data_IF_439380999509
#
_entry.id   IF_439380999509
#
_cell.length_a   1.000
_cell.length_b   1.000
_cell.length_c   1.000
_cell.angle_alpha   90.00
_cell.angle_beta   90.00
_cell.angle_gamma   90.00
#
_symmetry.space_group_name_H-M   'P 1'
#
loop_
_entity.id
_entity.type
_entity.pdbx_description
1 polymer ?
#
# COMPACT_ATOMS: atom_id res chain seq x y z
N UNK A 1 -20.18 9.66 -24.26
CA UNK A 1 -20.26 10.78 -23.34
C UNK A 1 -19.48 10.88 -22.61
N UNK A 2 -18.59 11.56 -23.44
CA UNK A 2 -17.09 12.05 -22.26
C UNK A 2 -17.04 12.88 -20.86
N UNK A 3 -16.99 12.19 -19.88
CA UNK A 3 -17.13 12.55 -19.01
C UNK A 3 -16.14 13.20 -18.57
N UNK A 4 -16.66 14.55 -18.52
CA UNK A 4 -15.24 15.50 -18.27
C UNK A 4 -14.42 15.28 -16.98
N UNK A 5 -13.11 15.51 -17.34
CA UNK A 5 -12.06 15.27 -16.69
C UNK A 5 -11.50 16.22 -15.57
N UNK A 6 -11.99 15.86 -13.94
CA UNK A 6 -12.40 16.15 -12.58
C UNK A 6 -11.76 15.44 -11.69
N UNK A 7 -11.29 16.05 -10.97
CA UNK A 7 -10.83 15.22 -9.17
C UNK A 7 -12.05 14.93 -8.35
N UNK A 8 -11.82 14.05 -8.17
CA UNK A 8 -12.84 13.14 -7.83
C UNK A 8 -12.55 11.65 -6.37
N UNK A 9 -12.57 11.74 -5.50
CA UNK A 9 -12.56 10.30 -4.72
C UNK A 9 -12.67 8.90 -6.09
N UNK A 10 -11.61 7.90 -6.31
CA UNK A 10 -11.70 7.01 -7.28
C UNK A 10 -12.01 5.55 -6.19
N UNK A 11 -11.31 5.47 -5.05
CA UNK A 11 -11.81 4.63 -4.28
C UNK A 11 -11.37 5.17 -2.81
N UNK A 12 -12.97 4.26 -2.14
CA UNK A 12 -13.21 5.40 -0.26
C UNK A 12 -13.14 3.52 0.38
N UNK A 13 -12.27 3.56 1.04
CA UNK A 13 -12.01 2.30 2.19
C UNK A 13 -11.74 1.12 1.32
N UNK A 14 -10.98 1.54 0.08
CA UNK A 14 -10.80 0.60 -0.73
C UNK A 14 -11.28 -0.50 -1.82
N UNK A 15 -12.28 0.07 -1.90
CA UNK A 15 -13.30 -0.15 -2.94
C UNK A 15 -13.93 1.04 -3.89
N UNK A 16 -13.98 0.37 -5.32
CA UNK A 16 -14.22 2.00 -6.25
C UNK A 16 -15.65 2.61 -5.77
N UNK A 17 -16.13 4.11 -6.25
CA UNK A 17 -16.52 4.54 -5.67
C UNK A 17 -18.02 4.07 -5.97
N UNK A 18 -18.49 3.36 -7.19
CA UNK A 18 -19.03 2.38 -7.83
C UNK A 18 -19.72 1.42 -7.26
N UNK A 19 -19.10 0.71 -6.70
CA UNK A 19 -18.76 -0.72 -5.78
C UNK A 19 -19.95 -0.43 -4.93
N UNK A 20 -21.17 -1.31 -4.88
CA UNK A 20 -21.93 -1.23 -4.23
C UNK A 20 -22.33 -2.53 -3.27
N UNK A 21 -21.23 -3.57 -3.29
CA UNK A 21 -21.45 -4.67 -2.91
C UNK A 21 -21.68 -4.83 -1.07
N UNK A 22 -22.20 -5.84 -0.50
CA UNK A 22 -22.13 -5.61 0.81
C UNK A 22 -20.91 -5.57 1.00
N UNK A 23 -19.94 -5.67 1.13
CA UNK A 23 -18.55 -5.78 1.84
C UNK A 23 -18.25 -3.96 1.75
N UNK A 24 -18.21 -3.50 0.15
CA UNK A 24 -18.09 -2.52 0.35
C UNK A 24 -18.91 -1.29 0.89
N UNK A 25 -19.82 -1.54 1.38
CA UNK A 25 -21.52 -0.72 2.16
C UNK A 25 -20.96 -1.40 3.72
N UNK A 26 -20.30 -2.24 3.75
CA UNK A 26 -19.92 -2.61 5.20
C UNK A 26 -18.81 -1.97 5.47
N UNK A 27 -17.76 -1.78 4.68
CA UNK A 27 -16.72 -1.13 4.91
C UNK A 27 -16.34 -0.32 5.15
N UNK A 28 -17.22 0.60 4.12
CA UNK A 28 -17.48 1.89 4.30
C UNK A 28 -18.34 2.28 5.62
N UNK A 29 -19.59 1.45 5.92
CA UNK A 29 -20.34 1.83 7.44
C UNK A 29 -19.31 2.17 8.48
N UNK A 30 -18.26 1.20 8.61
CA UNK A 30 -17.30 0.54 9.52
C UNK A 30 -16.15 1.63 9.66
N UNK A 31 -16.01 2.43 8.39
CA UNK A 31 -14.44 3.37 8.34
C UNK A 31 -13.74 2.13 7.77
N UNK A 32 -13.63 0.83 7.68
CA UNK A 32 -12.64 -0.29 7.87
C UNK A 32 -11.71 -0.09 6.66
N UNK A 33 -10.40 -0.22 6.66
CA UNK A 33 -9.16 -0.25 5.91
C UNK A 33 -9.09 -1.99 5.34
N UNK A 34 -9.35 -1.95 3.86
CA UNK A 34 -9.56 -3.39 3.50
C UNK A 34 -7.87 -3.75 3.38
N UNK A 35 -7.05 -2.98 3.04
CA UNK A 35 -5.78 -3.18 3.05
C UNK A 35 -4.79 -3.77 3.72
N UNK A 36 -5.53 -2.83 5.09
CA UNK A 36 -4.55 -3.54 6.53
C UNK A 36 -5.87 -4.08 7.47
N UNK A 37 -6.42 -4.32 6.72
CA UNK A 37 -7.64 -5.56 7.66
C UNK A 37 -7.69 -4.40 8.91
N UNK A 38 -8.18 -3.71 9.35
CA UNK A 38 -8.22 -2.59 10.40
C UNK A 38 -9.08 -1.12 10.41
N UNK A 39 -9.37 -0.48 11.24
CA UNK A 39 -10.05 0.72 11.32
C UNK A 39 -8.97 1.75 10.41
N UNK A 40 -9.99 2.34 9.44
CA UNK A 40 -8.90 3.40 8.70
C UNK A 40 -8.18 4.24 9.68
N UNK A 41 -7.04 4.67 9.81
CA UNK A 41 -6.18 6.39 10.25
C UNK A 41 -6.07 7.50 9.50
N UNK A 42 -7.14 7.65 8.78
CA UNK A 42 -6.90 8.49 7.99
C UNK A 42 -7.76 9.67 8.25
N UNK A 43 -7.44 10.41 9.41
CA UNK A 43 -7.98 11.21 9.62
C UNK A 43 -7.71 13.15 9.52
N UNK A 44 -9.18 14.53 9.14
CA UNK A 44 -8.90 15.58 8.74
C UNK A 44 -9.06 16.56 10.20
N UNK A 45 -8.99 16.99 10.14
CA UNK A 45 -9.28 18.42 11.11
C UNK A 45 -10.84 19.07 11.01
N UNK A 46 -10.83 18.77 9.95
CA UNK A 46 -12.41 19.34 9.55
C UNK A 46 -13.72 18.18 9.32
N UNK A 47 -13.47 16.75 9.65
CA UNK A 47 -14.13 16.15 9.86
C UNK A 47 -13.86 14.51 11.57
N UNK A 48 -14.70 14.30 11.99
CA UNK A 48 -14.54 13.55 13.17
C UNK A 48 -14.67 11.74 12.73
N UNK A 49 -14.91 11.82 11.59
CA UNK A 49 -14.66 10.34 10.92
C UNK A 49 -13.42 10.52 9.60
N UNK A 50 -13.14 9.10 9.72
CA UNK A 50 -12.02 9.05 8.79
C UNK A 50 -12.34 9.12 7.19
N UNK A 51 -11.39 9.86 6.52
CA UNK A 51 -11.73 9.89 5.34
C UNK A 51 -12.36 9.28 4.54
N UNK A 52 -11.35 8.14 4.73
CA UNK A 52 -11.34 6.80 3.81
C UNK A 52 -10.97 6.83 2.09
N UNK A 53 -10.35 7.85 1.89
CA UNK A 53 -10.38 8.07 0.11
C UNK A 53 -8.60 7.38 -0.01
N UNK A 54 -8.88 6.31 -0.53
CA UNK A 54 -7.54 5.48 -0.41
C UNK A 54 -6.74 5.72 -2.27
N UNK A 55 -7.57 6.39 -3.47
CA UNK A 55 -7.35 7.22 -4.19
C UNK A 55 -8.07 8.26 -5.11
N UNK A 56 -7.58 8.69 -5.84
CA UNK A 56 -8.26 9.89 -6.35
C UNK A 56 -8.08 9.55 -8.24
N UNK A 57 -9.51 10.21 -8.39
CA UNK A 57 -9.01 10.33 -10.03
C UNK A 57 -8.74 11.53 -10.27
N UNK A 58 -7.38 12.49 -10.61
CA UNK A 58 -6.79 13.58 -11.46
C UNK A 58 -6.55 13.75 -12.82
N UNK A 59 -7.48 13.66 -13.46
CA UNK A 59 -7.67 14.35 -15.22
C UNK A 59 -7.42 12.69 -15.94
N UNK A 60 -8.43 12.02 -15.06
CA UNK A 60 -8.55 10.36 -15.95
C UNK A 60 -7.43 9.90 -15.31
N UNK A 61 -6.28 10.20 -14.72
CA UNK A 61 -5.11 9.68 -14.52
C UNK A 61 -5.46 8.70 -12.51
N UNK A 62 -5.56 7.46 -12.23
CA UNK A 62 -5.90 7.00 -11.18
C UNK A 62 -4.59 7.14 -10.00
N UNK A 63 -4.62 7.82 -9.13
CA UNK A 63 -3.40 8.01 -8.31
C UNK A 63 -3.72 7.38 -6.57
N UNK A 64 -2.95 7.06 -6.02
CA UNK A 64 -3.41 6.17 -4.78
C UNK A 64 -2.73 7.60 -4.05
N UNK A 65 -3.78 7.74 -2.75
CA UNK A 65 -3.21 9.23 -2.30
C UNK A 65 -3.47 8.88 -0.50
N UNK A 66 -2.99 7.27 -0.56
CA UNK A 66 -2.88 6.90 0.75
C UNK A 66 -1.95 5.89 1.44
N UNK A 67 -0.83 6.01 1.59
CA UNK A 67 0.43 4.78 2.22
C UNK A 67 -0.16 3.25 2.36
N UNK A 68 -1.31 3.55 3.02
CA UNK A 68 -2.17 1.85 2.98
C UNK A 68 -2.56 0.95 1.90
N UNK A 69 -2.52 1.86 0.98
CA UNK A 69 -2.90 1.78 -0.35
C UNK A 69 -2.24 0.68 -1.36
N UNK A 70 -0.80 0.42 -0.69
CA UNK A 70 0.70 -0.20 -0.90
C UNK A 70 0.80 -1.47 0.02
N UNK A 71 0.19 -1.36 1.52
CA UNK A 71 0.21 -2.55 1.72
C UNK A 71 -1.10 -3.34 1.39
N UNK A 72 -1.98 -3.29 0.19
CA UNK A 72 -2.47 -4.73 -0.85
C UNK A 72 -1.72 -5.90 -0.74
N UNK A 73 -2.09 -6.64 -0.24
CA UNK A 73 -1.65 -8.24 -0.15
C UNK A 73 -1.45 -8.68 -1.88
N UNK A 74 0.22 -8.67 -1.83
CA UNK A 74 -0.08 -9.44 -3.35
C UNK A 74 -0.51 -11.12 -3.23
N UNK A 75 0.32 -12.02 -4.17
CA UNK A 75 0.17 -13.26 -4.19
C UNK A 75 1.05 -13.94 -3.53
N UNK A 76 1.65 -13.44 -3.02
CA UNK A 76 2.96 -14.33 -1.86
C UNK A 76 2.43 -13.80 -0.28
N UNK A 77 2.09 -14.70 0.53
CA UNK A 77 1.45 -13.88 1.75
C UNK A 77 2.73 -13.42 2.33
N UNK A 78 1.95 -12.55 3.21
CA UNK A 78 3.16 -11.73 3.68
C UNK A 78 3.70 -10.07 2.94
N UNK A 79 3.55 -10.30 1.52
CA UNK A 79 3.89 -9.49 0.64
C UNK A 79 2.97 -8.49 -0.08
N UNK A 80 3.04 -7.05 0.05
CA UNK A 80 2.48 -6.52 -0.49
C UNK A 80 2.03 -6.29 -2.39
N UNK A 81 1.27 -5.96 -2.66
CA UNK A 81 1.48 -6.39 -3.99
C UNK A 81 2.29 -5.58 -5.02
N UNK A 82 2.03 -4.41 -4.86
CA UNK A 82 3.67 -3.80 -5.39
C UNK A 82 4.78 -4.20 -5.30
N UNK A 83 5.38 -4.63 -3.79
CA UNK A 83 6.30 -5.08 -3.63
C UNK A 83 7.14 -6.29 -4.03
N UNK A 84 5.56 -7.07 -4.73
CA UNK A 84 5.46 -8.64 -5.64
C UNK A 84 5.97 -8.08 -6.97
N UNK A 85 5.06 -7.14 -7.24
CA UNK A 85 5.17 -6.32 -8.99
C UNK A 85 6.55 -6.30 -9.16
N UNK A 86 7.55 -5.34 -8.26
CA UNK A 86 8.66 -4.81 -8.30
C UNK A 86 10.08 -5.79 -8.30
N UNK A 87 9.55 -7.02 -7.43
CA UNK A 87 10.78 -7.80 -7.24
C UNK A 87 10.30 -8.99 -8.49
N UNK A 88 9.26 -9.29 -9.37
CA UNK A 88 8.84 -9.67 -10.52
C UNK A 88 10.13 -9.12 -11.28
N UNK A 89 9.38 -7.62 -11.67
CA UNK A 89 10.58 -6.15 -12.02
C UNK A 89 11.83 -6.85 -12.08
N UNK A 90 12.49 -6.68 -11.60
CA UNK A 90 13.55 -6.31 -11.35
C UNK A 90 14.78 -7.82 -11.07
N UNK A 91 13.74 -8.93 -10.64
CA UNK A 91 14.98 -10.14 -9.90
C UNK A 91 14.36 -11.49 -10.95
N UNK A 92 12.69 -11.07 -11.80
CA UNK A 92 12.58 -12.29 -12.61
C UNK A 92 11.88 -12.95 -11.71
N UNK A 93 11.79 -13.38 -10.40
CA UNK A 93 10.78 -13.97 -9.31
C UNK A 93 10.74 -13.89 -8.17
N UNK A 94 10.13 -14.29 -7.55
CA UNK A 94 9.93 -14.15 -5.77
C UNK A 94 11.03 -15.40 -4.91
N UNK A 95 11.46 -15.68 -5.49
CA UNK A 95 12.79 -16.56 -4.92
C UNK A 95 13.74 -15.95 -4.11
N UNK A 96 14.18 -16.38 -3.05
CA UNK A 96 15.18 -15.62 -2.39
C UNK A 96 14.90 -14.26 -2.24
N UNK A 97 13.71 -13.59 -1.74
CA UNK A 97 13.32 -12.17 -1.83
C UNK A 97 12.99 -11.80 -0.72
N UNK A 98 13.54 -11.35 0.09
CA UNK A 98 13.56 -10.40 1.98
C UNK A 98 13.05 -9.19 1.31
N UNK A 99 11.80 -8.86 2.34
CA UNK A 99 11.46 -7.73 2.38
C UNK A 99 11.42 -7.08 4.07
N UNK A 100 12.24 -5.93 4.20
CA UNK A 100 12.42 -5.50 5.60
C UNK A 100 11.44 -4.14 5.56
N UNK A 101 10.99 -4.33 6.93
CA UNK A 101 10.57 -2.80 7.07
C UNK A 101 11.38 -1.81 7.52
N UNK A 102 11.52 -0.71 6.99
CA UNK A 102 11.81 0.51 7.44
C UNK A 102 13.16 0.48 8.25
N UNK A 103 14.71 0.43 7.33
CA UNK A 103 15.93 0.79 7.59
C UNK A 103 16.33 2.23 7.56
N UNK A 104 16.16 2.45 8.65
CA UNK A 104 17.33 4.02 8.88
C UNK A 104 18.61 4.05 8.07
N UNK A 105 19.52 5.07 7.01
CA UNK A 105 20.41 4.54 6.37
C UNK A 105 20.70 6.45 7.06
N UNK A 106 22.43 6.14 7.35
CA UNK A 106 23.03 7.34 7.65
C UNK A 106 23.28 8.45 6.47
N UNK A 107 23.05 9.39 6.51
CA UNK A 107 22.84 10.57 6.55
C UNK A 107 22.05 10.60 4.77
N UNK A 108 21.30 9.46 4.42
CA UNK A 108 19.84 9.08 3.71
C UNK A 108 18.23 9.51 4.10
N UNK A 109 18.27 8.89 5.33
CA UNK A 109 17.07 9.22 6.42
C UNK A 109 16.57 7.86 6.39
N UNK A 110 14.98 7.73 6.55
CA UNK A 110 14.50 6.61 6.79
C UNK A 110 13.80 5.99 5.40
N UNK A 111 13.32 4.74 5.25
CA UNK A 111 12.63 4.44 3.70
C UNK A 111 11.68 3.26 4.57
N UNK A 112 10.53 3.62 4.12
CA UNK A 112 9.70 2.80 4.50
C UNK A 112 9.55 1.38 4.54
N UNK A 113 10.58 0.81 3.01
CA UNK A 113 10.35 -0.78 2.83
C UNK A 113 11.52 -0.52 2.00
N UNK A 114 12.51 -1.84 2.12
CA UNK A 114 13.01 -2.80 1.30
C UNK A 114 12.75 -3.93 0.66
N UNK A 115 12.98 -3.85 -0.64
CA UNK A 115 13.04 -5.38 -0.90
C UNK A 115 15.02 -5.91 -1.40
N UNK A 116 14.74 -7.09 -1.07
CA UNK A 116 16.26 -7.39 -1.66
C UNK A 116 16.71 -8.72 -1.59
N UNK A 117 16.97 -8.96 -2.73
CA UNK A 117 17.27 -10.43 -3.62
C UNK A 117 18.50 -11.32 -2.68
N UNK A 118 18.50 -12.13 -2.29
CA UNK A 118 19.65 -12.95 -1.80
C UNK A 118 19.65 -13.72 -2.76
N UNK A 119 20.81 -13.65 -3.51
CA UNK A 119 21.71 -14.27 -3.97
C UNK A 119 22.98 -14.97 -3.28
N UNK A 120 23.31 -16.54 -3.57
CA UNK A 120 23.93 -17.30 -2.71
C UNK A 120 25.07 -16.88 -2.30
N UNK A 121 25.57 -15.54 -2.74
CA UNK A 121 26.74 -15.09 -2.30
C UNK A 121 26.62 -13.82 -1.15
N UNK A 122 25.34 -13.43 -1.38
CA UNK A 122 24.87 -12.56 -0.32
C UNK A 122 24.72 -13.12 1.20
N UNK A 123 25.87 -13.48 1.54
CA UNK A 123 25.63 -13.58 3.24
C UNK A 123 25.82 -11.87 3.91
N UNK A 124 24.19 -11.48 3.92
CA UNK A 124 24.23 -10.74 4.92
C UNK A 124 24.49 -10.98 6.29
N UNK A 125 25.34 -10.51 6.62
CA UNK A 125 25.77 -10.99 8.31
C UNK A 125 24.76 -9.37 9.16
N UNK A 126 23.87 -9.47 8.91
CA UNK A 126 22.60 -9.36 10.15
C UNK A 126 23.17 -9.32 11.18
N UNK A 127 24.07 -9.19 11.80
CA UNK A 127 24.29 -8.54 13.21
C UNK A 127 23.33 -7.58 13.50
N UNK A 128 21.97 -8.19 14.18
CA UNK A 128 21.19 -7.65 15.07
C UNK A 128 22.11 -7.15 16.55
N UNK A 129 22.24 -5.95 16.30
CA UNK A 129 22.39 -5.29 17.41
C UNK A 129 21.19 -5.01 18.31
N UNK A 130 20.72 -5.99 18.74
CA UNK A 130 19.69 -5.39 19.90
C UNK A 130 20.91 -5.74 20.91
N UNK A 131 21.13 -4.52 21.61
CA UNK A 131 21.83 -4.43 22.68
C UNK A 131 20.79 -2.96 23.45
#
# INVERSE_FOLDING_TARGET
MVRKAGNRPAEVFGYPINNRSPEAERARKRHWCRFTDALCNKTSRLIDYPFGVCSADHHGEICAVCPRRFEEPGTFAGTPRVLSDIALHYFGDHNNVILFPEVGLPNVGKKDRFVAALNAKLRIKLNLAFQ
#
